data_IF_989293764868
#
_entry.id   IF_989293764868
#
_cell.length_a   1.000
_cell.length_b   1.000
_cell.length_c   1.000
_cell.angle_alpha   90.00
_cell.angle_beta   90.00
_cell.angle_gamma   90.00
#
_symmetry.space_group_name_H-M   'P 1'
#
loop_
_entity.id
_entity.type
_entity.pdbx_description
1 polymer ?
#
# COMPACT_ATOMS: atom_id res chain seq x y z
N UNK A 1 -5.01 4.33 -12.32
CA UNK A 1 -4.64 2.89 -11.17
C UNK A 1 -4.27 2.11 -12.16
N UNK A 2 -3.30 1.36 -12.31
CA UNK A 2 -3.23 0.13 -13.45
C UNK A 2 -4.00 -1.05 -12.99
N UNK A 3 -4.07 -1.98 -13.34
CA UNK A 3 -4.68 -3.53 -13.37
C UNK A 3 -4.07 -4.15 -12.20
N UNK A 4 -3.04 -4.16 -12.07
CA UNK A 4 -1.83 -4.69 -10.84
C UNK A 4 -2.53 -4.19 -9.41
N UNK A 5 -2.38 -2.90 -9.44
CA UNK A 5 -2.84 -2.11 -8.45
C UNK A 5 -4.36 -2.35 -8.06
N UNK A 6 -5.27 -2.34 -9.04
CA UNK A 6 -6.66 -3.25 -8.59
C UNK A 6 -6.71 -4.22 -8.58
N UNK A 7 -5.83 -4.97 -8.85
CA UNK A 7 -5.72 -6.66 -8.34
C UNK A 7 -5.49 -6.51 -7.11
N UNK A 8 -4.24 -5.31 -6.50
CA UNK A 8 -4.32 -6.13 -5.23
C UNK A 8 -5.07 -5.01 -4.59
N UNK A 9 -5.86 -4.08 -4.63
CA UNK A 9 -6.73 -3.90 -3.51
C UNK A 9 -8.10 -5.34 -3.68
N UNK A 10 -8.55 -5.52 -4.88
CA UNK A 10 -9.35 -6.86 -4.75
C UNK A 10 -8.52 -7.85 -3.43
N UNK A 11 -7.46 -7.65 -3.56
CA UNK A 11 -7.00 -9.34 -3.14
C UNK A 11 -6.65 -9.20 -0.96
N UNK A 12 -6.50 -7.29 -1.32
CA UNK A 12 -6.25 -6.63 0.14
C UNK A 12 -6.82 -5.59 0.35
N UNK A 13 -8.78 -5.88 0.46
CA UNK A 13 -9.27 -4.74 0.83
C UNK A 13 -9.49 -3.85 1.86
N UNK A 14 -8.80 -4.74 2.78
CA UNK A 14 -9.10 -4.23 4.05
C UNK A 14 -7.35 -3.35 4.33
N UNK A 15 -7.29 -2.20 5.05
CA UNK A 15 -5.77 -1.55 5.57
C UNK A 15 -5.30 -2.30 6.34
N UNK A 16 -3.99 -2.74 5.95
CA UNK A 16 -3.32 -3.17 7.67
C UNK A 16 -2.65 -1.79 7.85
N UNK A 17 -3.10 -1.58 9.08
CA UNK A 17 -2.82 -0.61 10.15
C UNK A 17 -0.94 -1.04 10.43
N UNK A 18 -0.12 -1.73 9.53
CA UNK A 18 1.62 -1.52 9.92
C UNK A 18 1.64 -0.75 11.51
N UNK A 19 1.55 -1.03 12.06
CA UNK A 19 2.15 -0.53 13.66
C UNK A 19 3.50 -1.13 12.85
N UNK A 20 4.66 -0.56 13.25
CA UNK A 20 5.68 -0.48 13.21
C UNK A 20 6.25 -1.72 13.69
N UNK A 21 5.79 -1.68 15.15
CA UNK A 21 5.85 -3.37 15.85
C UNK A 21 5.76 -4.64 15.27
N UNK A 22 4.77 -4.86 14.32
CA UNK A 22 4.15 -6.00 14.03
C UNK A 22 3.92 -6.16 12.72
N UNK A 23 5.14 -5.42 11.93
CA UNK A 23 5.32 -5.50 10.83
C UNK A 23 5.78 -7.54 9.73
N UNK A 24 5.20 -8.15 10.65
CA UNK A 24 5.19 -9.60 9.97
C UNK A 24 4.26 -10.28 9.50
N UNK A 25 2.83 -9.68 9.58
CA UNK A 25 1.76 -10.55 9.37
C UNK A 25 1.45 -10.88 8.20
N UNK A 26 1.86 -10.25 6.93
CA UNK A 26 2.03 -10.50 5.65
C UNK A 26 3.22 -10.19 4.53
N UNK A 27 4.19 -11.10 4.72
CA UNK A 27 5.59 -10.98 3.38
C UNK A 27 4.72 -11.15 2.16
N UNK A 28 3.50 -11.77 1.98
CA UNK A 28 3.36 -11.46 0.51
C UNK A 28 2.94 -9.83 -0.02
N UNK A 29 1.77 -9.65 0.53
CA UNK A 29 1.34 -8.33 0.50
C UNK A 29 2.35 -6.88 0.29
N UNK A 30 3.17 -7.49 1.60
CA UNK A 30 4.33 -6.45 1.43
C UNK A 30 5.33 -6.35 0.20
N UNK A 31 5.54 -7.63 -0.23
CA UNK A 31 6.26 -7.60 -1.74
C UNK A 31 5.23 -7.11 -3.06
N UNK A 32 3.93 -7.78 -2.57
CA UNK A 32 3.37 -7.55 -3.59
C UNK A 32 3.18 -5.77 -4.40
N UNK A 33 2.84 -5.46 -2.90
CA UNK A 33 2.99 -3.37 -2.69
C UNK A 33 4.04 -2.80 -3.19
N UNK A 34 5.64 -3.28 -3.07
CA UNK A 34 6.80 -2.74 -3.04
C UNK A 34 7.17 -3.24 -5.35
N UNK A 35 6.59 -4.17 -5.17
CA UNK A 35 6.43 -4.06 -6.82
C UNK A 35 5.45 -3.01 -7.74
N UNK A 36 4.60 -2.37 -7.26
CA UNK A 36 3.69 -1.40 -7.98
C UNK A 36 4.81 -0.12 -7.84
N UNK A 37 4.42 0.83 -9.17
CA UNK A 37 4.78 1.15 -9.69
C UNK A 37 4.54 2.65 -8.38
N UNK A 38 5.51 3.72 -8.20
CA UNK A 38 5.29 5.30 -6.88
C UNK A 38 3.83 5.21 -6.94
N UNK A 39 3.70 5.48 -8.21
CA UNK A 39 2.10 6.18 -8.61
C UNK A 39 0.94 5.09 -8.23
N UNK A 40 1.22 4.36 -8.25
CA UNK A 40 -0.01 3.04 -8.08
C UNK A 40 0.21 3.10 -6.89
N UNK A 41 1.36 2.83 -5.98
CA UNK A 41 1.26 2.53 -4.76
C UNK A 41 0.54 3.77 -3.86
N UNK A 42 1.28 4.93 -3.90
CA UNK A 42 0.22 6.15 -4.01
C UNK A 42 -0.99 6.43 -3.65
N UNK A 43 -1.32 5.74 -4.56
CA UNK A 43 -2.90 5.63 -5.38
C UNK A 43 -3.64 4.48 -4.43
N UNK A 44 -3.09 3.41 -3.90
CA UNK A 44 -3.39 2.33 -2.82
C UNK A 44 -3.86 2.75 -1.32
N UNK A 45 -2.24 3.47 -1.30
CA UNK A 45 -2.75 4.54 0.27
C UNK A 45 -3.61 5.19 0.37
N UNK A 46 -3.53 5.85 -0.63
CA UNK A 46 -5.60 7.11 -0.67
C UNK A 46 -6.43 6.76 -0.79
N UNK A 47 -6.29 5.09 -1.31
CA UNK A 47 -7.37 4.25 -1.16
C UNK A 47 -7.72 3.86 0.08
N UNK A 48 -6.66 3.27 0.57
CA UNK A 48 -6.86 3.04 2.23
C UNK A 48 -7.00 4.14 3.00
N UNK A 49 -6.91 5.45 2.78
CA UNK A 49 -7.54 6.58 3.36
C UNK A 49 -6.12 7.08 4.16
N UNK A 50 -5.09 6.98 3.85
CA UNK A 50 -3.54 7.43 4.25
C UNK A 50 -3.34 8.51 4.10
N UNK A 51 -3.41 9.97 4.71
CA UNK A 51 -3.40 10.81 4.69
C UNK A 51 -1.52 11.53 3.77
N UNK A 52 -2.11 12.39 2.54
CA UNK A 52 -1.05 12.78 1.56
C UNK A 52 0.43 12.97 2.30
N UNK A 53 0.42 13.84 3.38
CA UNK A 53 1.56 14.23 4.14
C UNK A 53 2.34 12.73 4.80
N UNK A 54 1.74 12.05 5.24
CA UNK A 54 2.56 10.53 5.46
C UNK A 54 2.82 9.93 4.24
N UNK A 55 2.44 10.14 2.88
CA UNK A 55 2.65 9.34 1.75
C UNK A 55 3.59 10.15 1.13
N UNK A 56 3.59 11.45 1.21
CA UNK A 56 5.13 12.72 0.61
C UNK A 56 6.16 11.74 1.49
N UNK A 57 6.04 11.68 3.16
CA UNK A 57 7.32 11.08 3.77
C UNK A 57 7.73 9.62 3.23
N UNK A 58 7.09 8.67 2.87
CA UNK A 58 7.64 7.88 2.56
C UNK A 58 7.63 7.54 0.97
N UNK A 59 7.67 8.71 0.37
CA UNK A 59 7.86 8.56 -0.93
C UNK A 59 8.95 9.49 -1.53
N UNK A 60 9.20 10.53 -0.41
CA UNK A 60 10.68 11.01 -0.80
C UNK A 60 11.84 10.76 -0.33
#
# INVERSE_FOLDING_TARGET
MTERAKAYLEKYPTPEILVIEDQEEDPERARLFSELPDEDAKQVLRHYGVKEEAIAIAFD
#
